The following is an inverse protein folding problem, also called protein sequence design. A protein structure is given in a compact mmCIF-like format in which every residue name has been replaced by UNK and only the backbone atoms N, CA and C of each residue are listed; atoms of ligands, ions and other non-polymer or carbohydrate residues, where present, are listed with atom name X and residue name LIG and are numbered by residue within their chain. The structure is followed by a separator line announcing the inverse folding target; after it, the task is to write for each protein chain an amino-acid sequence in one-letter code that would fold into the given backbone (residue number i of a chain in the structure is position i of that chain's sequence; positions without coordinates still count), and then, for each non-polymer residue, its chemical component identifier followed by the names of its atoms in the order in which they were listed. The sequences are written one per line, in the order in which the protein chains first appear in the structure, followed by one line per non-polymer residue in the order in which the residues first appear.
data_IF_565953653447
#
_entry.id   IF_565953653447
#
_cell.length_a   1.000
_cell.length_b   1.000
_cell.length_c   1.000
_cell.angle_alpha   90.00
_cell.angle_beta   90.00
_cell.angle_gamma   90.00
#
_symmetry.space_group_name_H-M   'P 1'
#
loop_
_entity.id
_entity.type
_entity.pdbx_description
1 polymer ?
#
# COMPACT_ATOMS: atom_id res chain seq x y z
N UNK A 1 36.22 1.22 -26.66
CA UNK A 1 35.47 1.85 -25.65
C UNK A 1 34.74 2.37 -25.79
N UNK A 2 33.42 2.20 -25.15
CA UNK A 2 31.97 1.87 -24.91
C UNK A 2 31.59 3.22 -24.16
N UNK A 3 30.84 3.83 -24.72
CA UNK A 3 30.06 4.90 -23.93
C UNK A 3 29.04 4.26 -23.25
N UNK A 4 28.98 4.45 -22.06
CA UNK A 4 27.50 3.93 -21.44
C UNK A 4 26.52 4.90 -21.16
N UNK A 5 25.71 5.26 -21.69
CA UNK A 5 24.78 6.22 -21.82
C UNK A 5 23.80 5.62 -21.03
N UNK A 6 23.67 6.04 -19.58
CA UNK A 6 22.91 6.23 -18.69
C UNK A 6 20.95 6.20 -18.99
N UNK A 7 20.45 5.43 -19.34
CA UNK A 7 18.87 5.83 -19.76
C UNK A 7 18.23 5.90 -18.17
N UNK A 8 17.86 7.64 -18.41
CA UNK A 8 17.23 8.04 -17.14
C UNK A 8 15.62 7.74 -17.59
N UNK A 9 14.72 6.75 -17.64
CA UNK A 9 13.53 6.60 -17.82
C UNK A 9 12.40 7.52 -16.41
N UNK A 10 11.92 8.97 -17.07
CA UNK A 10 11.30 10.07 -15.78
C UNK A 10 9.73 9.10 -15.77
N UNK A 11 9.40 8.60 -14.92
CA UNK A 11 8.14 7.88 -15.00
C UNK A 11 7.71 8.62 -13.95
N UNK A 12 7.07 10.21 -14.90
CA UNK A 12 5.83 10.63 -14.36
C UNK A 12 4.58 9.81 -13.67
N UNK A 13 4.21 9.45 -12.55
CA UNK A 13 3.12 8.14 -12.22
C UNK A 13 2.05 9.61 -12.30
N UNK A 14 1.28 9.26 -13.41
CA UNK A 14 0.36 10.31 -13.80
C UNK A 14 -0.87 9.40 -12.18
N UNK A 15 -0.99 10.03 -11.77
CA UNK A 15 -2.16 9.04 -11.03
C UNK A 15 -3.69 10.02 -11.11
N UNK A 16 -4.42 8.95 -11.86
CA UNK A 16 -6.06 9.51 -12.08
C UNK A 16 -6.62 10.18 -10.85
N UNK A 17 -6.67 11.11 -11.99
CA UNK A 17 -7.28 12.29 -11.57
C UNK A 17 -8.37 12.30 -10.53
N UNK A 18 -9.26 10.95 -11.23
CA UNK A 18 -10.56 10.38 -10.47
C UNK A 18 -10.38 10.11 -8.96
N UNK A 19 -9.04 9.06 -8.51
CA UNK A 19 -8.72 8.38 -7.88
C UNK A 19 -8.67 9.63 -6.46
N UNK A 20 -7.47 10.52 -7.38
CA UNK A 20 -7.01 11.56 -6.10
C UNK A 20 -8.35 12.64 -6.12
N UNK A 21 -9.10 12.62 -6.86
CA UNK A 21 -10.50 13.34 -6.54
C UNK A 21 -11.07 12.96 -5.59
N UNK A 22 -11.34 11.33 -5.09
CA UNK A 22 -11.87 10.76 -4.23
C UNK A 22 -11.22 11.07 -3.23
N UNK A 23 -10.20 10.90 -3.44
CA UNK A 23 -9.55 10.85 -1.88
C UNK A 23 -9.21 12.54 -1.68
N UNK A 24 -9.06 13.22 -2.21
CA UNK A 24 -9.07 14.93 -2.09
C UNK A 24 -11.19 15.25 -1.22
N UNK A 25 -11.44 14.63 -1.73
CA UNK A 25 -13.15 14.92 -1.17
C UNK A 25 -13.73 14.28 0.23
N UNK A 26 -12.75 13.05 0.21
CA UNK A 26 -12.87 12.85 1.84
C UNK A 26 -12.08 13.36 2.62
N UNK A 27 -10.85 14.04 2.46
CA UNK A 27 -10.21 14.96 3.29
C UNK A 27 -10.53 16.18 3.32
N UNK A 28 -11.45 16.57 3.06
CA UNK A 28 -12.04 17.96 3.03
C UNK A 28 -13.05 18.14 4.21
N UNK A 29 -13.58 16.81 4.29
CA UNK A 29 -14.69 16.83 5.45
C UNK A 29 -14.44 16.75 6.72
N UNK A 30 -13.31 16.31 6.83
CA UNK A 30 -12.39 15.62 8.38
C UNK A 30 -11.54 16.57 9.34
N UNK A 31 -12.61 17.37 10.01
CA UNK A 31 -11.71 18.00 10.92
C UNK A 31 -11.30 17.16 12.13
N UNK A 32 -9.70 17.34 11.91
CA UNK A 32 -8.76 17.40 13.44
C UNK A 32 -8.85 16.11 14.21
N UNK A 33 -7.60 15.53 14.76
CA UNK A 33 -6.83 15.46 15.18
C UNK A 33 -5.20 14.85 15.66
N UNK A 34 -4.33 15.61 16.38
CA UNK A 34 -2.74 15.24 15.90
C UNK A 34 -2.69 13.59 16.80
N UNK A 35 -2.61 13.01 16.40
CA UNK A 35 -1.86 11.82 16.63
C UNK A 35 -0.70 11.52 15.51
N UNK A 36 0.46 12.23 15.49
CA UNK A 36 1.53 11.36 15.36
C UNK A 36 2.10 9.91 15.33
N UNK A 37 1.65 9.23 14.78
CA UNK A 37 1.55 7.59 14.96
C UNK A 37 2.99 7.26 14.13
N UNK A 38 3.95 7.63 15.02
CA UNK A 38 5.26 7.49 14.01
C UNK A 38 5.85 6.07 14.64
N UNK A 39 5.44 5.09 13.54
CA UNK A 39 5.57 3.86 13.20
C UNK A 39 6.94 3.91 12.32
N UNK A 40 7.98 3.39 13.46
CA UNK A 40 9.48 3.34 12.98
C UNK A 40 9.47 1.52 12.08
N UNK A 41 9.90 1.52 10.70
CA UNK A 41 9.79 0.74 9.89
C UNK A 41 11.11 0.25 9.66
N UNK A 42 11.38 -1.14 9.63
CA UNK A 42 13.00 -1.23 9.41
C UNK A 42 12.82 -0.83 7.81
N UNK A 43 14.57 -0.19 7.00
CA UNK A 43 14.69 0.04 6.46
C UNK A 43 14.87 -0.96 5.00
N UNK A 44 13.96 -1.58 3.95
CA UNK A 44 14.38 -1.58 2.78
C UNK A 44 13.96 -3.72 2.65
N UNK A 45 12.55 -3.46 2.95
CA UNK A 45 11.82 -4.41 1.55
C UNK A 45 10.87 -3.53 1.09
N UNK A 46 10.60 -3.09 -0.45
CA UNK A 46 9.68 -2.68 -0.68
C UNK A 46 8.44 -3.54 -0.77
N UNK A 47 8.22 -4.89 -0.47
CA UNK A 47 6.64 -5.36 -0.41
C UNK A 47 6.33 -6.43 0.77
N UNK A 48 5.74 -6.59 1.11
CA UNK A 48 5.49 -7.44 2.59
C UNK A 48 4.49 -8.57 2.08
N UNK A 49 4.63 -9.64 2.76
CA UNK A 49 3.67 -10.85 2.45
C UNK A 49 2.51 -10.99 3.52
N UNK A 50 1.61 -11.99 3.03
CA UNK A 50 0.44 -11.86 3.95
C UNK A 50 0.60 -12.04 5.46
N UNK A 51 2.15 -12.32 5.83
CA UNK A 51 2.36 -12.95 7.18
C UNK A 51 2.93 -11.32 7.86
N UNK A 52 3.76 -10.83 7.24
CA UNK A 52 4.24 -9.35 7.43
C UNK A 52 2.91 -8.12 7.34
N UNK A 53 2.09 -8.66 6.75
CA UNK A 53 0.90 -7.57 6.92
C UNK A 53 -0.06 -7.94 7.75
N UNK A 54 -0.11 -9.05 8.67
CA UNK A 54 -1.03 -9.27 9.46
C UNK A 54 -0.70 -8.80 10.42
N UNK A 55 0.98 -8.68 10.92
CA UNK A 55 1.58 -8.05 11.84
C UNK A 55 1.56 -6.50 11.87
N UNK A 56 2.02 -5.98 10.99
CA UNK A 56 1.53 -4.28 10.69
C UNK A 56 0.28 -4.15 10.86
N UNK A 57 -0.84 -4.82 10.84
CA UNK A 57 -2.19 -4.24 11.10
C UNK A 57 -2.81 -5.29 11.97
N UNK A 58 -1.77 -5.74 13.35
CA UNK A 58 -2.37 -6.40 14.21
C UNK A 58 -3.15 -7.49 13.98
N UNK A 59 -3.50 -7.87 12.93
CA UNK A 59 -4.67 -8.66 12.43
C UNK A 59 -4.18 -10.30 12.70
N UNK A 60 -5.19 -11.04 13.38
CA UNK A 60 -4.57 -12.68 13.79
C UNK A 60 -5.04 -13.24 12.99
N UNK A 61 -5.72 -13.36 11.88
CA UNK A 61 -6.34 -14.50 10.98
C UNK A 61 -5.67 -13.83 9.24
N UNK A 62 -4.75 -15.14 8.72
CA UNK A 62 -4.85 -14.62 7.32
C UNK A 62 -6.39 -14.57 6.22
N UNK A 63 -6.94 -15.33 7.12
CA UNK A 63 -8.59 -15.13 6.31
C UNK A 63 -9.10 -13.91 5.70
N UNK A 64 -8.90 -12.93 7.19
CA UNK A 64 -9.06 -11.67 7.51
C UNK A 64 -8.43 -10.69 6.11
N UNK A 65 -6.99 -10.76 6.60
CA UNK A 65 -6.22 -9.96 5.36
C UNK A 65 -6.75 -10.35 4.49
N UNK A 66 -6.84 -11.53 3.43
CA UNK A 66 -7.16 -11.86 2.47
C UNK A 66 -8.70 -11.35 2.25
N UNK A 67 -9.31 -11.32 2.92
CA UNK A 67 -10.83 -10.61 2.48
C UNK A 67 -10.94 -9.48 2.27
N UNK A 68 -9.77 -8.63 3.23
CA UNK A 68 -9.29 -7.37 3.06
C UNK A 68 -8.94 -6.86 1.68
N UNK A 69 -7.77 -7.73 1.22
CA UNK A 69 -7.38 -7.41 -0.04
C UNK A 69 -7.87 -7.58 -0.86
N UNK A 70 -8.87 -8.49 -0.74
CA UNK A 70 -10.13 -8.60 -2.00
C UNK A 70 -11.10 -7.42 -2.00
N UNK A 71 -11.88 -7.35 -0.83
CA UNK A 71 -12.39 -6.25 -0.99
C UNK A 71 -12.40 -4.70 -1.27
N UNK A 72 -10.91 -4.69 -1.39
CA UNK A 72 -9.84 -3.35 -1.81
C UNK A 72 -9.49 -3.75 -3.06
N UNK A 73 -9.43 -4.62 -3.43
CA UNK A 73 -8.95 -5.16 -4.97
C UNK A 73 -7.74 -5.43 -5.20
N UNK A 74 -7.07 -5.33 -3.99
CA UNK A 74 -5.14 -4.72 -4.12
C UNK A 74 -4.64 -6.07 -4.39
N UNK A 75 -5.78 -6.77 -5.62
CA UNK A 75 -5.07 -8.15 -6.12
C UNK A 75 -4.06 -7.61 -7.44
N UNK A 76 -4.87 -6.06 -8.03
CA UNK A 76 -3.94 -5.73 -9.62
C UNK A 76 -2.68 -5.82 -9.16
N UNK A 77 -2.16 -6.02 -9.92
CA UNK A 77 -0.13 -6.02 -10.46
C UNK A 77 0.57 -4.35 -10.46
N UNK A 78 -0.66 -3.56 -10.06
CA UNK A 78 0.19 -2.65 -9.20
C UNK A 78 0.63 -2.43 -7.68
N UNK A 79 0.00 -3.73 -7.04
CA UNK A 79 0.04 -3.43 -5.97
C UNK A 79 0.50 -4.80 -5.45
N UNK A 80 0.77 -5.92 -6.31
CA UNK A 80 1.39 -7.07 -5.55
C UNK A 80 2.03 -7.61 -7.25
N UNK A 81 3.23 -8.92 -6.67
CA UNK A 81 4.06 -8.93 -7.24
C UNK A 81 4.59 -10.78 -6.95
N UNK A 82 4.40 -11.53 -7.66
CA UNK A 82 4.94 -12.74 -7.30
C UNK A 82 6.21 -12.61 -7.00
N UNK A 83 6.70 -13.64 -5.56
CA UNK A 83 8.57 -13.41 -5.20
C UNK A 83 9.00 -14.61 -5.66
N UNK A 84 10.09 -14.51 -5.31
CA UNK A 84 11.31 -15.98 -5.41
C UNK A 84 10.09 -17.53 -5.36
N UNK A 85 9.47 -17.37 -4.30
CA UNK A 85 9.07 -18.41 -3.30
C UNK A 85 7.36 -18.42 -4.05
N UNK A 86 6.94 -17.96 -4.96
CA UNK A 86 6.13 -18.01 -5.81
C UNK A 86 5.16 -17.83 -4.35
N UNK A 87 5.48 -16.71 -4.00
CA UNK A 87 4.47 -15.64 -2.72
C UNK A 87 3.85 -14.46 -3.25
N UNK A 88 2.46 -13.82 -3.22
CA UNK A 88 2.19 -13.06 -3.45
C UNK A 88 2.47 -11.98 -2.01
N UNK A 89 3.33 -10.95 -2.77
CA UNK A 89 3.99 -9.90 -1.88
C UNK A 89 3.37 -8.48 -2.13
N UNK A 90 3.19 -7.54 -1.28
CA UNK A 90 2.20 -6.47 -1.47
C UNK A 90 3.20 -5.20 -1.38
N UNK A 91 2.71 -4.25 -1.90
CA UNK A 91 4.12 -2.69 -1.85
C UNK A 91 3.00 -1.99 -1.19
N UNK A 92 4.13 -0.82 -0.69
CA UNK A 92 3.44 0.47 -0.04
C UNK A 92 2.16 0.70 -0.04
N UNK A 93 2.11 0.94 -0.89
CA UNK A 93 0.41 1.34 -1.33
C UNK A 93 -0.53 0.16 -0.93
N UNK A 94 -0.44 -0.49 -1.31
CA UNK A 94 -1.69 -1.44 -0.41
C UNK A 94 -1.51 -1.75 0.96
N UNK A 95 -0.38 -1.89 1.54
CA UNK A 95 -0.62 -1.49 3.06
C UNK A 95 -1.10 -0.27 3.44
N UNK A 96 -1.06 0.92 2.81
CA UNK A 96 -1.38 2.35 3.06
C UNK A 96 -2.80 2.40 3.47
N UNK A 97 -3.45 1.62 1.79
CA UNK A 97 -4.74 1.35 1.65
C UNK A 97 -5.76 0.37 2.62
N UNK A 98 -4.84 -0.67 3.22
CA UNK A 98 -5.61 -1.54 4.19
C UNK A 98 -5.36 -0.55 5.25
N UNK A 99 -4.39 0.54 6.13
CA UNK A 99 -4.51 0.89 7.06
C UNK A 99 -5.35 1.71 6.93
N UNK A 100 -5.95 2.26 6.15
CA UNK A 100 -6.65 3.69 5.62
C UNK A 100 -8.12 3.22 6.13
N UNK A 101 -8.45 1.95 5.28
CA UNK A 101 -9.42 1.61 5.40
C UNK A 101 -10.17 0.89 6.67
N UNK A 102 -8.66 0.23 7.47
CA UNK A 102 -9.09 -0.19 8.73
C UNK A 102 -9.33 0.80 9.84
N UNK A 103 -8.99 1.90 9.54
CA UNK A 103 -9.02 3.59 10.41
C UNK A 103 -10.53 4.03 10.37
N UNK A 104 -10.91 4.08 9.18
CA UNK A 104 -12.24 4.42 8.46
C UNK A 104 -13.47 2.99 8.92
N UNK A 105 -13.13 2.16 8.96
CA UNK A 105 -13.96 0.95 9.12
C UNK A 105 -14.46 1.11 10.62
N UNK A 106 -13.86 1.62 11.74
CA UNK A 106 -14.08 1.89 13.13
C UNK A 106 -14.96 3.08 13.70
N UNK A 107 -14.84 3.99 12.51
CA UNK A 107 -14.97 5.16 12.55
C UNK A 107 -17.49 5.50 12.55
#
# INVERSE_FOLDING_TARGET
MSNNKYFVIPRQISYDKELLNQIQKFIIDSPAANDELIIGLPAKSKYYSIKDIMKILNISTIKEVEYLIKKLELEQSKYRHLNSYNEWCYNKSAITSLKLYLKYKAA
#
